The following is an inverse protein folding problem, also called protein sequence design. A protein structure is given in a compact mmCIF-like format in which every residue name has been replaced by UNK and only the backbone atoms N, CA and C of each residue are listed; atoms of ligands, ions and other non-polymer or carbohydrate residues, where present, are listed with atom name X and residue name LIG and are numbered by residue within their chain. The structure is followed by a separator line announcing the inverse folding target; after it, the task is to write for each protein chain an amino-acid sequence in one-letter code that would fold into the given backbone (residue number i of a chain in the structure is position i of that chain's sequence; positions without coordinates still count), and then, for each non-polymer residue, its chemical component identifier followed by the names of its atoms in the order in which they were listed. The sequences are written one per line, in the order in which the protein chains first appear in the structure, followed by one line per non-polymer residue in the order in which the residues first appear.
data_IF_282017653488
#
_entry.id   IF_282017653488
#
_cell.length_a   1.000
_cell.length_b   1.000
_cell.length_c   1.000
_cell.angle_alpha   90.00
_cell.angle_beta   90.00
_cell.angle_gamma   90.00
#
_symmetry.space_group_name_H-M   'P 1'
#
loop_
_entity.id
_entity.type
_entity.pdbx_description
1 polymer ?
#
# COMPACT_ATOMS: atom_id res chain seq x y z
N UNK A 1 -25.04 9.60 12.04
CA UNK A 1 -24.31 8.40 12.61
C UNK A 1 -23.24 7.94 11.46
N UNK A 2 -22.55 8.49 10.65
CA UNK A 2 -22.15 8.79 9.52
C UNK A 2 -20.42 8.89 9.07
N UNK A 3 -20.01 7.51 9.98
CA UNK A 3 -18.41 7.59 9.94
C UNK A 3 -17.75 6.60 8.95
N UNK A 4 -18.11 6.36 7.89
CA UNK A 4 -17.76 5.65 7.23
C UNK A 4 -17.21 5.74 5.77
N UNK A 5 -17.19 7.13 5.31
CA UNK A 5 -16.95 7.43 4.38
C UNK A 5 -15.60 8.28 4.32
N UNK A 6 -14.90 8.78 5.17
CA UNK A 6 -13.33 9.30 5.68
C UNK A 6 -12.46 8.23 4.91
N UNK A 7 -12.85 6.68 5.77
CA UNK A 7 -11.70 5.88 5.29
C UNK A 7 -11.42 5.60 4.13
N UNK A 8 -12.89 5.34 2.72
CA UNK A 8 -12.18 5.29 1.75
C UNK A 8 -11.53 6.41 0.96
N UNK A 9 -11.87 7.25 1.00
CA UNK A 9 -10.83 8.97 0.49
C UNK A 9 -9.65 9.01 0.95
N UNK A 10 -9.73 8.93 2.11
CA UNK A 10 -8.44 9.26 2.64
C UNK A 10 -7.11 7.79 2.35
N UNK A 11 -7.86 7.03 1.98
CA UNK A 11 -7.23 5.72 1.67
C UNK A 11 -6.88 5.82 -0.04
N UNK A 12 -7.65 6.45 -0.64
CA UNK A 12 -7.46 7.19 -2.37
C UNK A 12 -6.15 8.22 -2.20
N UNK A 13 -6.57 8.78 -1.40
CA UNK A 13 -5.39 10.14 -1.37
C UNK A 13 -4.24 9.65 -1.49
N UNK A 14 -4.23 8.43 -0.45
CA UNK A 14 -2.59 7.91 0.26
C UNK A 14 -2.14 7.26 -1.26
N UNK A 15 -2.62 6.79 -2.35
CA UNK A 15 -1.96 6.40 -3.19
C UNK A 15 -2.26 7.34 -4.42
N UNK A 16 -2.73 8.23 -4.64
CA UNK A 16 -2.57 9.64 -5.28
C UNK A 16 -1.34 9.95 -5.17
N UNK A 17 -0.76 10.35 -3.55
CA UNK A 17 0.02 10.90 -3.41
C UNK A 17 1.38 9.87 -3.12
N UNK A 18 1.37 8.79 -3.16
CA UNK A 18 2.29 7.83 -3.66
C UNK A 18 2.89 8.02 -5.01
N UNK A 19 1.76 7.72 -5.81
CA UNK A 19 1.87 8.03 -7.49
C UNK A 19 2.56 9.26 -7.70
N UNK A 20 2.21 9.88 -7.35
CA UNK A 20 2.93 11.55 -7.36
C UNK A 20 4.15 11.16 -6.97
N UNK A 21 4.38 11.12 -5.93
CA UNK A 21 6.00 10.79 -5.57
C UNK A 21 6.50 10.39 -6.51
N UNK A 22 6.75 9.00 -6.65
CA UNK A 22 7.25 7.84 -7.17
C UNK A 22 7.36 8.38 -8.71
N UNK A 23 6.41 9.13 -9.20
CA UNK A 23 6.46 9.66 -10.69
C UNK A 23 8.04 10.64 -10.48
N UNK A 24 7.78 11.42 -9.28
CA UNK A 24 9.33 12.76 -9.44
C UNK A 24 10.09 12.04 -9.70
N UNK A 25 10.31 10.63 -9.20
CA UNK A 25 11.64 9.81 -9.45
C UNK A 25 11.74 9.10 -10.36
N UNK A 26 10.74 8.65 -11.02
CA UNK A 26 10.63 7.56 -12.31
C UNK A 26 10.52 6.11 -12.02
N UNK A 27 9.99 6.28 -10.82
CA UNK A 27 9.05 5.16 -10.34
C UNK A 27 8.18 4.56 -10.92
N UNK A 28 7.55 3.26 -11.14
CA UNK A 28 6.07 3.18 -11.03
C UNK A 28 5.31 2.92 -10.27
N UNK A 29 4.29 3.39 -9.77
CA UNK A 29 3.14 3.00 -8.95
C UNK A 29 2.51 1.59 -9.21
N UNK A 30 2.95 0.17 -9.53
CA UNK A 30 2.68 -0.67 -9.57
C UNK A 30 1.34 -1.24 -9.27
N UNK A 31 0.43 -2.16 -9.32
CA UNK A 31 -0.21 -2.90 -8.79
C UNK A 31 0.10 -3.59 -7.34
N UNK A 32 1.71 -4.46 -7.81
CA UNK A 32 2.02 -4.55 -6.48
C UNK A 32 2.42 -3.74 -5.22
N UNK A 33 2.83 -2.51 -5.28
CA UNK A 33 2.96 -1.59 -4.84
C UNK A 33 1.89 -0.77 -4.14
N UNK A 34 0.88 -1.08 -4.93
CA UNK A 34 -0.53 -0.82 -4.42
C UNK A 34 -0.53 -1.59 -3.21
N UNK A 35 -0.96 -3.04 -3.50
CA UNK A 35 -1.13 -4.00 -2.61
C UNK A 35 0.10 -3.74 -1.15
N UNK A 36 0.89 -3.52 -1.37
CA UNK A 36 2.03 -3.75 -0.58
C UNK A 36 1.54 -2.37 0.76
N UNK A 37 1.43 -1.51 -0.09
CA UNK A 37 0.44 0.03 0.88
C UNK A 37 -0.42 -0.03 1.28
N UNK A 38 -1.49 -1.01 0.78
CA UNK A 38 -2.74 -1.57 1.57
C UNK A 38 -2.76 -2.35 2.67
N UNK A 39 -1.67 -3.43 2.53
CA UNK A 39 -1.30 -3.89 3.38
C UNK A 39 -0.63 -3.12 4.91
N UNK A 40 0.24 -2.23 4.78
CA UNK A 40 0.79 -1.86 5.59
C UNK A 40 -0.18 -0.74 6.53
N UNK A 41 -1.21 0.21 5.49
CA UNK A 41 -2.09 1.27 6.15
C UNK A 41 -2.71 0.89 6.91
N UNK A 42 -3.46 -0.80 6.65
CA UNK A 42 -4.73 -1.82 7.04
C UNK A 42 -4.22 -2.52 8.76
N UNK A 43 -2.83 -2.44 8.76
CA UNK A 43 -1.58 -3.06 9.62
C UNK A 43 -2.16 -2.14 10.89
N UNK A 44 -1.52 -0.83 10.46
CA UNK A 44 -1.35 0.58 11.39
C UNK A 44 -0.20 0.01 12.16
N UNK A 45 0.78 -1.14 12.23
CA UNK A 45 1.80 -1.17 13.24
C UNK A 45 2.72 -1.58 11.95
N UNK A 46 4.34 -1.61 12.70
CA UNK A 46 5.12 -2.13 11.88
C UNK A 46 5.18 -3.26 11.73
N UNK A 47 5.49 -3.46 10.66
CA UNK A 47 5.26 -5.03 9.68
C UNK A 47 6.79 -5.83 9.05
N UNK A 48 6.51 -6.95 9.48
CA UNK A 48 8.13 -7.69 8.84
C UNK A 48 7.84 -8.41 7.71
N UNK A 49 8.77 -8.93 6.88
CA UNK A 49 8.13 -9.16 5.59
C UNK A 49 7.42 -10.26 5.45
N UNK A 50 8.02 -11.50 6.31
CA UNK A 50 7.07 -12.82 6.31
C UNK A 50 5.74 -12.05 6.87
N UNK A 51 4.88 -11.29 7.60
CA UNK A 51 4.13 -10.70 7.77
C UNK A 51 2.99 -10.34 6.68
N UNK A 52 3.98 -9.20 5.73
CA UNK A 52 3.34 -8.79 4.91
C UNK A 52 3.04 -9.92 3.32
N UNK A 53 4.18 -10.76 3.60
CA UNK A 53 3.49 -12.00 2.36
C UNK A 53 2.27 -12.66 2.89
N UNK A 54 2.41 -12.91 4.52
CA UNK A 54 1.41 -14.09 4.94
C UNK A 54 -0.10 -13.33 4.77
N UNK A 55 -0.57 -11.95 4.90
CA UNK A 55 -1.48 -11.09 4.20
C UNK A 55 -1.63 -10.61 2.81
N UNK A 56 -0.72 -10.89 2.25
CA UNK A 56 -0.61 -10.37 0.74
C UNK A 56 -0.72 -11.76 -0.33
N UNK A 57 -1.52 -12.63 0.08
CA UNK A 57 -1.02 -13.93 -0.82
C UNK A 57 -0.58 -14.01 -2.56
N UNK A 58 -0.82 -12.89 -2.95
CA UNK A 58 -0.22 -12.61 -4.42
C UNK A 58 0.69 -12.27 -4.72
N UNK A 59 1.20 -11.39 -3.46
CA UNK A 59 2.74 -10.66 -3.72
C UNK A 59 3.83 -11.45 -3.32
N UNK A 60 5.17 -11.66 -4.60
CA UNK A 60 5.55 -12.36 -4.23
C UNK A 60 6.39 -11.49 -3.33
N UNK A 61 7.41 -12.49 -2.29
CA UNK A 61 8.65 -11.73 -1.40
C UNK A 61 9.58 -10.91 -2.33
N UNK A 62 10.12 -11.44 -3.27
CA UNK A 62 11.16 -10.55 -3.68
C UNK A 62 10.78 -9.52 -4.55
N UNK A 63 8.95 -9.11 -4.62
CA UNK A 63 8.86 -7.94 -5.09
C UNK A 63 8.47 -7.33 -3.73
N UNK A 64 8.09 -7.54 -2.76
CA UNK A 64 7.39 -7.18 -1.49
C UNK A 64 8.61 -5.93 -1.13
N UNK A 65 9.60 -6.72 -0.89
CA UNK A 65 10.87 -6.32 -0.59
C UNK A 65 12.02 -4.83 -1.63
N UNK A 66 11.14 -5.28 -2.82
CA UNK A 66 11.89 -3.62 -3.62
C UNK A 66 11.10 -2.96 -4.32
#
# INVERSE_FOLDING_TARGET
MTAGRVGSAGHDDLHVEIGRRLALTRNRYTRGRRTLVDALAAAGRPMTLPDIVAVTPGLAASSAYR
#
